data_IF_773696070788
#
_entry.id   IF_773696070788
#
_cell.length_a   1.000
_cell.length_b   1.000
_cell.length_c   1.000
_cell.angle_alpha   90.00
_cell.angle_beta   90.00
_cell.angle_gamma   90.00
#
_symmetry.space_group_name_H-M   'P 1'
#
loop_
_entity.id
_entity.type
_entity.pdbx_description
1 polymer ?
#
# COMPACT_ATOMS: atom_id res chain seq x y z
N UNK A 1 9.39 -5.60 22.57
CA UNK A 1 8.19 -6.02 21.23
C UNK A 1 9.23 -6.52 20.31
N UNK A 2 9.17 -7.72 19.43
CA UNK A 2 9.86 -8.31 18.66
C UNK A 2 9.96 -7.47 17.58
N UNK A 3 9.47 -6.27 16.56
CA UNK A 3 9.58 -5.26 15.72
C UNK A 3 11.25 -4.94 15.79
N UNK A 4 11.38 -4.73 16.99
CA UNK A 4 12.82 -3.97 16.75
C UNK A 4 13.86 -4.90 16.27
N UNK A 5 13.75 -6.12 16.56
CA UNK A 5 14.51 -6.91 15.97
C UNK A 5 14.49 -7.50 14.56
N UNK A 6 13.12 -7.36 14.15
CA UNK A 6 13.00 -7.74 12.41
C UNK A 6 13.56 -6.85 11.52
N UNK A 7 14.04 -7.25 10.69
CA UNK A 7 15.41 -6.59 9.68
C UNK A 7 14.55 -5.98 8.24
N UNK A 8 13.49 -6.40 9.10
CA UNK A 8 11.77 -5.32 7.86
C UNK A 8 10.50 -5.87 8.40
N UNK A 9 9.51 -5.02 7.63
CA UNK A 9 7.84 -5.56 8.55
C UNK A 9 7.39 -5.20 7.11
N UNK A 10 6.32 -6.05 7.21
CA UNK A 10 5.33 -6.38 6.36
C UNK A 10 3.76 -5.91 7.42
N UNK A 11 3.28 -5.20 6.74
CA UNK A 11 1.91 -5.31 7.52
C UNK A 11 0.76 -4.95 6.40
N UNK A 12 0.37 -6.30 6.58
CA UNK A 12 -1.10 -6.39 5.70
C UNK A 12 -1.95 -6.43 6.84
N UNK A 13 -3.09 -6.08 5.80
CA UNK A 13 -4.42 -5.71 6.17
C UNK A 13 -5.95 -5.67 5.53
N UNK A 14 -6.66 -6.25 5.95
CA UNK A 14 -8.11 -6.31 5.49
C UNK A 14 -9.19 -5.44 6.43
N UNK A 15 -10.37 -4.85 5.65
CA UNK A 15 -11.07 -4.67 6.32
C UNK A 15 -10.82 -3.13 6.19
N UNK A 16 -11.87 -2.34 7.12
CA UNK A 16 -11.98 -0.56 7.09
C UNK A 16 -10.95 -0.14 7.63
N UNK A 17 -10.73 1.04 7.68
CA UNK A 17 -10.05 2.09 8.23
C UNK A 17 -9.56 2.54 10.01
N UNK A 18 -11.10 3.03 10.24
CA UNK A 18 -10.77 3.05 11.69
C UNK A 18 -11.00 1.89 12.79
N UNK A 19 -11.54 0.43 12.72
CA UNK A 19 -11.11 -0.77 13.03
C UNK A 19 -9.69 -1.14 12.87
N UNK A 20 -9.28 -0.96 11.81
CA UNK A 20 -7.37 -1.40 12.07
C UNK A 20 -6.89 -0.14 12.80
N UNK A 21 -6.85 0.85 12.79
CA UNK A 21 -6.13 2.14 13.44
C UNK A 21 -6.92 1.92 15.06
N UNK A 22 -7.78 1.43 15.45
CA UNK A 22 -8.29 1.18 16.76
C UNK A 22 -7.43 -0.20 17.46
N UNK A 23 -7.56 -1.22 16.46
CA UNK A 23 -7.00 -2.32 16.67
C UNK A 23 -5.24 -2.47 17.47
N UNK A 24 -4.87 -1.32 16.25
CA UNK A 24 -2.72 -0.79 16.40
C UNK A 24 -2.97 -0.50 17.70
N UNK A 25 -3.50 0.88 17.93
CA UNK A 25 -3.89 1.62 19.03
C UNK A 25 -4.16 0.67 20.22
N UNK A 26 -5.23 -0.01 20.33
CA UNK A 26 -5.28 -0.96 21.74
C UNK A 26 -4.28 -1.86 21.50
N UNK A 27 -3.43 -2.67 20.62
CA UNK A 27 -2.02 -3.06 20.70
C UNK A 27 -0.58 -2.60 20.74
N UNK A 28 -1.07 -1.04 21.35
CA UNK A 28 0.36 -0.82 20.92
C UNK A 28 1.75 -0.07 20.46
N UNK A 29 0.93 -0.59 18.61
CA UNK A 29 1.28 -0.78 17.72
C UNK A 29 1.98 0.41 16.92
N UNK A 30 1.52 1.37 16.55
CA UNK A 30 1.27 2.56 16.18
C UNK A 30 2.67 3.12 16.65
N UNK A 31 3.01 3.66 16.96
CA UNK A 31 4.56 4.04 17.88
C UNK A 31 5.76 3.30 17.46
N UNK A 32 5.87 1.64 17.56
CA UNK A 32 6.55 0.87 17.33
C UNK A 32 6.97 1.22 16.27
N UNK A 33 5.56 1.23 15.14
CA UNK A 33 5.78 1.23 14.03
C UNK A 33 6.48 2.28 13.15
N UNK A 34 6.09 3.43 13.76
CA UNK A 34 6.81 4.57 13.30
C UNK A 34 8.08 5.04 13.71
N UNK A 35 8.55 4.10 15.16
CA UNK A 35 9.90 4.20 15.29
C UNK A 35 10.73 3.46 14.27
N UNK A 36 10.10 2.23 13.94
CA UNK A 36 10.87 1.28 12.85
C UNK A 36 10.93 1.92 11.34
N UNK A 37 9.85 2.57 11.15
CA UNK A 37 10.28 3.08 9.91
C UNK A 37 11.26 4.51 10.00
N UNK A 38 10.81 4.97 11.14
CA UNK A 38 11.94 6.09 11.18
C UNK A 38 13.58 5.76 10.92
N UNK A 39 13.80 4.69 11.32
CA UNK A 39 15.03 3.97 11.63
C UNK A 39 15.72 3.10 10.53
N UNK A 40 14.77 3.46 9.66
CA UNK A 40 15.10 3.06 8.14
C UNK A 40 15.56 1.89 7.89
N UNK A 41 13.94 1.24 8.82
CA UNK A 41 13.67 -0.57 8.60
C UNK A 41 12.88 -0.38 7.24
N UNK A 42 13.36 -1.51 6.10
CA UNK A 42 12.45 -1.39 5.18
C UNK A 42 11.03 -1.95 5.35
N UNK A 43 9.90 -1.29 5.42
CA UNK A 43 8.56 -1.69 5.24
C UNK A 43 7.60 -1.77 3.88
N UNK A 44 7.05 -2.56 4.23
CA UNK A 44 5.54 -2.52 2.57
C UNK A 44 4.14 -2.92 3.70
N UNK A 45 3.52 -2.27 3.17
CA UNK A 45 1.95 -1.66 3.48
C UNK A 45 1.12 -2.85 2.77
N UNK A 46 0.01 -3.40 3.00
CA UNK A 46 -0.44 -4.17 1.66
C UNK A 46 -1.76 -4.19 2.02
N UNK A 47 -2.71 -3.72 1.05
CA UNK A 47 -3.95 -2.99 0.85
C UNK A 47 -4.13 -2.19 2.00
N UNK A 48 -5.24 -2.53 3.07
CA UNK A 48 -5.32 -1.35 4.42
C UNK A 48 -4.24 -1.48 4.93
N UNK A 49 -2.81 -1.87 5.13
CA UNK A 49 -1.68 -1.55 5.48
C UNK A 49 -1.17 -0.34 4.16
N UNK A 50 -1.50 -0.15 3.15
CA UNK A 50 -1.08 0.86 2.51
C UNK A 50 -1.89 2.26 2.99
N UNK A 51 -3.52 2.46 3.21
CA UNK A 51 -4.46 3.34 3.11
C UNK A 51 -3.92 4.03 4.67
N UNK A 52 -3.26 2.72 5.76
CA UNK A 52 -3.54 3.73 7.57
C UNK A 52 -1.76 4.17 7.41
N UNK A 53 -0.95 4.70 6.34
CA UNK A 53 0.34 5.29 6.05
C UNK A 53 -0.55 6.46 6.08
N UNK A 54 -1.28 7.42 5.41
CA UNK A 54 -1.74 7.96 5.03
C UNK A 54 -2.39 8.92 6.61
N UNK A 55 -2.55 10.52 5.78
CA UNK A 55 -3.46 11.11 7.33
C UNK A 55 -4.30 10.97 7.79
N UNK A 56 -5.92 10.20 6.70
CA UNK A 56 -6.99 10.20 7.09
C UNK A 56 -7.81 9.10 5.71
N UNK A 57 -8.91 8.85 5.78
CA UNK A 57 -9.71 8.39 5.28
C UNK A 57 -11.24 8.88 5.12
N UNK A 58 -11.46 9.45 3.79
CA UNK A 58 -13.22 9.28 3.62
C UNK A 58 -14.13 8.50 4.17
N UNK A 59 -13.35 6.61 4.53
CA UNK A 59 -13.96 5.80 4.98
C UNK A 59 -14.21 5.89 6.45
N UNK A 60 -13.72 6.79 7.33
CA UNK A 60 -13.87 6.66 9.11
C UNK A 60 -13.43 8.54 9.66
N UNK A 61 -13.34 8.36 10.53
CA UNK A 61 -12.79 9.32 11.12
C UNK A 61 -11.68 9.38 12.05
N UNK A 62 -11.32 8.47 12.09
CA UNK A 62 -9.71 7.85 13.07
C UNK A 62 -8.50 8.82 11.38
N UNK A 63 -7.23 9.16 12.59
CA UNK A 63 -6.59 9.97 11.73
C UNK A 63 -5.91 8.57 11.49
N UNK A 64 -4.73 8.35 10.77
CA UNK A 64 -3.74 7.38 10.03
C UNK A 64 -2.20 7.15 10.63
N UNK A 65 -1.75 6.74 9.76
CA UNK A 65 0.05 7.15 11.04
C UNK A 65 0.73 7.75 10.27
N UNK A 66 -0.02 8.71 9.50
CA UNK A 66 0.75 10.28 9.13
C UNK A 66 1.98 9.90 8.46
N UNK A 67 2.55 9.04 8.02
CA UNK A 67 4.01 8.94 7.37
C UNK A 67 4.09 9.39 5.70
N UNK A 68 2.55 9.06 5.02
CA UNK A 68 2.98 9.92 3.87
C UNK A 68 1.81 10.91 4.05
N UNK A 69 1.94 11.41 3.54
CA UNK A 69 1.01 13.07 3.62
C UNK A 69 0.16 13.14 2.78
N UNK A 70 -1.17 12.56 2.48
CA UNK A 70 -2.16 12.86 1.63
C UNK A 70 -3.75 12.08 2.52
N UNK A 71 -4.56 11.81 1.60
CA UNK A 71 -5.77 11.40 2.30
C UNK A 71 -6.51 9.87 1.45
N UNK A 72 -6.55 9.01 2.30
CA UNK A 72 -7.67 7.81 1.38
C UNK A 72 -9.14 8.41 0.42
N UNK A 73 -9.26 7.88 -0.37
CA UNK A 73 -10.44 9.02 -0.88
C UNK A 73 -11.48 7.57 -1.59
N UNK A 74 -12.52 7.42 -1.51
CA UNK A 74 -13.71 6.77 -1.98
C UNK A 74 -13.64 6.75 -3.78
N UNK A 75 -13.86 5.65 -4.47
CA UNK A 75 -14.05 6.03 -6.29
C UNK A 75 -15.48 6.81 -6.17
N UNK A 76 -15.36 7.77 -7.08
CA UNK A 76 -16.69 8.19 -7.55
C UNK A 76 -17.25 7.15 -8.45
N UNK A 77 -18.70 6.95 -7.64
CA UNK A 77 -19.43 5.69 -8.30
C UNK A 77 -19.59 6.66 -10.51
N UNK A 78 -19.41 5.47 -11.31
CA UNK A 78 -19.60 5.86 -12.80
C UNK A 78 -20.72 4.84 -13.28
N UNK A 79 -21.47 5.45 -14.55
CA UNK A 79 -22.25 3.87 -14.53
C UNK A 79 -21.70 3.02 -15.52
N UNK A 80 -22.00 1.65 -15.34
CA UNK A 80 -21.56 0.37 -15.91
C UNK A 80 -19.84 0.49 -14.79
N UNK A 81 -19.44 0.99 -14.06
CA UNK A 81 -18.00 0.69 -12.97
C UNK A 81 -19.02 0.07 -11.57
N UNK A 82 -18.40 -0.81 -11.46
CA UNK A 82 -18.72 -1.58 -9.70
C UNK A 82 -17.58 -1.01 -9.09
N UNK A 83 -18.15 -0.72 -7.51
CA UNK A 83 -17.47 -0.71 -6.49
C UNK A 83 -17.76 -1.20 -5.61
N UNK A 84 -16.99 -2.44 -4.69
CA UNK A 84 -14.90 -2.19 -5.17
C UNK A 84 -14.69 -2.60 -6.67
N UNK A 85 -13.73 -2.01 -6.99
CA UNK A 85 -12.54 -2.68 -7.77
C UNK A 85 -12.06 -3.94 -7.40
N UNK A 86 -12.74 -4.96 -8.30
CA UNK A 86 -12.48 -6.11 -8.13
C UNK A 86 -12.02 -6.54 -8.82
N UNK A 87 -10.83 -7.94 -8.66
CA UNK A 87 -10.34 -8.73 -9.73
C UNK A 87 -8.88 -7.90 -10.34
N UNK A 88 -8.19 -8.90 -11.45
CA UNK A 88 -7.05 -8.36 -12.04
C UNK A 88 -7.10 -7.00 -12.78
N UNK A 89 -6.08 -6.37 -12.56
CA UNK A 89 -5.78 -5.07 -13.49
C UNK A 89 -4.40 -4.91 -13.33
N UNK A 90 -4.52 -4.26 -14.67
CA UNK A 90 -2.63 -4.00 -15.36
C UNK A 90 -2.30 -2.68 -14.33
N UNK A 91 -0.82 -3.07 -14.00
CA UNK A 91 0.24 -1.51 -13.72
C UNK A 91 0.47 -0.95 -14.55
N UNK A 92 0.46 0.67 -14.71
CA UNK A 92 1.61 1.42 -14.63
C UNK A 92 2.49 2.17 -13.76
N UNK A 93 3.67 1.50 -14.10
CA UNK A 93 4.77 1.75 -12.99
C UNK A 93 5.54 3.51 -13.72
N UNK A 94 5.11 3.98 -12.54
CA UNK A 94 6.07 5.39 -12.12
C UNK A 94 6.87 5.89 -11.71
N UNK A 95 7.74 4.93 -11.30
CA UNK A 95 9.32 4.81 -10.57
C UNK A 95 9.90 3.41 -11.31
N UNK A 96 10.46 3.51 -12.11
CA UNK A 96 10.66 1.76 -12.45
C UNK A 96 12.01 1.78 -11.77
N UNK A 97 12.53 2.73 -11.18
CA UNK A 97 13.75 1.94 -10.34
C UNK A 97 13.48 1.67 -9.09
N UNK A 98 11.65 1.26 -8.54
CA UNK A 98 11.51 1.13 -7.45
C UNK A 98 12.04 -0.90 -7.21
N UNK A 99 12.38 -0.71 -6.10
CA UNK A 99 12.90 -2.25 -6.18
C UNK A 99 11.92 -3.39 -5.75
N UNK A 100 10.77 -3.01 -5.88
CA UNK A 100 9.79 -4.05 -5.65
C UNK A 100 9.37 -4.52 -7.54
N UNK A 101 9.73 -3.85 -8.29
CA UNK A 101 9.61 -4.32 -9.70
C UNK A 101 10.88 -5.10 -10.33
N UNK A 102 11.30 -5.18 -9.42
CA UNK A 102 13.00 -5.98 -9.95
C UNK A 102 12.53 -7.27 -10.80
N UNK A 103 12.70 -7.50 -12.44
CA UNK A 103 12.60 -8.32 -13.11
C UNK A 103 11.06 -8.98 -13.17
N UNK A 104 10.36 -8.01 -13.08
CA UNK A 104 8.57 -7.62 -13.13
C UNK A 104 8.72 -6.98 -14.88
N UNK A 105 7.78 -7.84 -15.31
CA UNK A 105 7.52 -6.46 -16.80
C UNK A 105 7.08 -5.90 -16.53
N UNK A 106 6.75 -4.60 -18.07
CA UNK A 106 6.37 -3.34 -17.71
C UNK A 106 5.14 -3.06 -17.49
N UNK A 107 4.17 -3.88 -17.25
CA UNK A 107 2.93 -3.92 -16.87
C UNK A 107 1.88 -4.84 -16.32
N UNK A 108 2.69 -5.24 -15.24
CA UNK A 108 2.11 -6.54 -14.34
C UNK A 108 0.91 -6.53 -14.01
N UNK A 109 -0.09 -7.59 -13.85
CA UNK A 109 -1.17 -8.00 -13.26
C UNK A 109 -0.91 -8.28 -12.05
N UNK A 110 -2.20 -7.28 -11.42
CA UNK A 110 -2.44 -7.90 -10.04
C UNK A 110 -4.18 -7.94 -9.48
N UNK A 111 -3.80 -8.35 -8.22
CA UNK A 111 -5.31 -8.41 -8.12
C UNK A 111 -6.02 -7.79 -7.29
N UNK A 112 -7.03 -6.84 -7.29
CA UNK A 112 -7.65 -5.97 -6.65
C UNK A 112 -8.21 -6.15 -6.09
N UNK A 113 -9.21 -5.84 -4.91
CA UNK A 113 -10.51 -5.67 -4.07
C UNK A 113 -10.79 -4.43 -3.10
N UNK A 114 -10.64 -3.13 -3.87
CA UNK A 114 -11.01 -2.08 -2.67
C UNK A 114 -11.85 -0.98 -3.71
N UNK A 115 -12.84 -0.49 -1.93
CA UNK A 115 -13.92 0.50 -2.69
C UNK A 115 -13.50 2.24 -2.53
N UNK A 116 -11.53 2.27 -1.82
CA UNK A 116 -11.10 3.46 -1.03
C UNK A 116 -9.62 3.26 -2.06
N UNK A 117 -9.06 4.51 -2.10
CA UNK A 117 -7.74 4.46 -2.77
C UNK A 117 -6.78 5.81 -2.38
N UNK A 118 -5.54 5.62 -2.20
CA UNK A 118 -4.63 6.57 -1.79
C UNK A 118 -4.47 7.42 -2.70
N UNK A 119 -4.43 8.76 -2.14
CA UNK A 119 -4.46 10.30 -2.91
C UNK A 119 -3.13 10.75 -2.32
N UNK A 120 -1.82 10.93 -2.51
CA UNK A 120 -0.67 11.16 -1.81
C UNK A 120 -0.95 13.19 -2.63
N UNK A 121 -0.70 13.63 -1.39
CA UNK A 121 -0.12 15.35 -1.84
C UNK A 121 0.72 15.28 -2.74
N UNK A 122 2.37 14.52 -2.40
CA UNK A 122 3.48 14.69 -3.47
C UNK A 122 3.26 13.33 -4.57
N UNK A 123 2.81 13.72 -5.16
CA UNK A 123 2.75 12.54 -6.42
C UNK A 123 4.17 11.75 -6.95
N UNK A 124 5.12 12.50 -6.23
CA UNK A 124 6.53 11.71 -6.60
C UNK A 124 7.03 10.25 -6.04
N UNK A 125 5.93 10.50 -4.67
CA UNK A 125 5.82 9.17 -3.99
C UNK A 125 5.07 7.79 -4.82
N UNK A 126 4.21 8.12 -5.74
CA UNK A 126 3.50 7.25 -6.82
C UNK A 126 4.51 6.61 -7.37
N UNK A 127 4.46 4.94 -7.02
CA UNK A 127 4.98 4.09 -7.90
C UNK A 127 4.69 3.15 -8.56
N UNK A 128 3.22 3.34 -8.30
CA UNK A 128 2.27 3.02 -9.97
C UNK A 128 1.40 3.20 -10.07
N UNK A 129 0.27 3.28 -11.00
CA UNK A 129 -1.29 3.53 -10.94
C UNK A 129 -2.13 2.60 -11.69
N UNK A 130 -3.46 2.39 -11.44
CA UNK A 130 -4.17 1.59 -12.55
C UNK A 130 -5.75 2.53 -12.39
N UNK A 131 -6.04 1.89 -13.75
CA UNK A 131 -7.09 2.79 -14.40
C UNK A 131 -8.42 1.81 -14.04
N UNK A 132 -9.59 2.41 -13.00
CA UNK A 132 -10.76 1.39 -13.23
C UNK A 132 -12.23 2.80 -13.43
N UNK A 133 -12.74 2.79 -14.33
CA UNK A 133 -13.35 3.16 -15.21
C UNK A 133 -12.65 4.69 -16.03
N UNK A 134 -13.13 5.61 -15.72
CA UNK A 134 -11.99 6.95 -16.02
C UNK A 134 -11.19 7.26 -14.87
N UNK A 135 -11.13 6.35 -14.00
CA UNK A 135 -10.46 7.30 -12.89
C UNK A 135 -9.56 6.49 -12.92
N UNK A 136 -7.74 6.93 -12.73
CA UNK A 136 -6.62 6.83 -12.63
C UNK A 136 -6.13 7.01 -10.93
N UNK A 137 -6.00 5.93 -10.60
CA UNK A 137 -5.77 6.16 -8.93
C UNK A 137 -4.48 5.60 -8.57
N UNK A 138 -3.58 5.83 -7.76
CA UNK A 138 -2.39 5.56 -7.13
C UNK A 138 -2.60 3.97 -6.30
N UNK A 139 -1.85 3.60 -6.98
CA UNK A 139 -1.92 1.68 -6.45
C UNK A 139 -0.70 1.13 -5.64
N UNK A 140 0.40 2.32 -5.95
CA UNK A 140 1.69 1.41 -5.07
C UNK A 140 2.27 3.06 -4.84
N UNK A 141 3.00 3.35 -3.59
CA UNK A 141 3.89 4.25 -2.95
C UNK A 141 5.63 3.61 -2.98
N UNK A 142 6.15 4.38 -3.58
CA UNK A 142 7.62 4.23 -2.49
C UNK A 142 8.20 5.57 -2.10
N UNK A 143 8.53 5.45 -1.35
CA UNK A 143 9.18 6.97 -0.62
C UNK A 143 10.21 6.63 0.71
N UNK A 144 11.62 6.46 0.28
CA UNK A 144 12.67 6.09 1.44
C UNK A 144 12.47 4.43 1.02
N UNK A 145 12.56 4.51 2.76
CA UNK A 145 12.64 2.57 3.39
C UNK A 145 10.90 2.24 3.16
N UNK A 146 9.68 3.53 2.55
CA UNK A 146 8.65 2.65 3.00
C UNK A 146 7.89 2.58 1.67
N UNK A 147 7.34 1.29 1.21
CA UNK A 147 6.74 0.61 0.49
C UNK A 147 5.19 0.30 0.08
N UNK A 148 4.48 0.20 -0.09
CA UNK A 148 2.88 -0.07 -0.19
C UNK A 148 2.28 -0.19 -1.38
N UNK A 149 1.39 -1.05 -1.00
CA UNK A 149 0.64 -1.76 -2.50
C UNK A 149 -0.60 -1.88 -2.11
N UNK A 150 -1.64 -1.33 -3.12
CA UNK A 150 -3.40 -1.50 -3.06
C UNK A 150 -3.81 -2.92 -3.01
N UNK A 151 -2.79 -3.35 -4.45
CA UNK A 151 -3.31 -4.96 -4.38
C UNK A 151 -3.01 -5.93 -3.34
N UNK A 152 -3.36 -7.22 -3.50
CA UNK A 152 -3.12 -8.37 -3.14
C UNK A 152 -1.50 -8.81 -3.44
N UNK A 153 -0.39 -8.97 -3.26
CA UNK A 153 0.55 -9.71 -4.36
C UNK A 153 0.52 -11.29 -3.67
N UNK A 154 -0.06 -11.58 -2.60
CA UNK A 154 -0.11 -12.77 -2.28
C UNK A 154 -1.58 -13.74 -3.25
N UNK A 155 -1.96 -13.00 -3.76
CA UNK A 155 -3.40 -12.99 -5.09
C UNK A 155 -2.94 -13.00 -5.96
N UNK A 156 -1.98 -12.20 -6.25
CA UNK A 156 -1.45 -11.83 -7.66
C UNK A 156 -0.62 -13.16 -8.83
N UNK A 157 -0.54 -13.89 -8.24
CA UNK A 157 -0.03 -15.33 -8.82
C UNK A 157 1.25 -14.97 -8.92
N UNK A 158 2.14 -15.48 -10.10
CA UNK A 158 3.99 -15.40 -10.18
C UNK A 158 4.03 -14.21 -9.91
N UNK A 159 3.41 -12.86 -10.20
CA UNK A 159 4.00 -11.53 -10.17
C UNK A 159 4.06 -10.90 -8.81
N UNK A 160 3.25 -11.14 -8.56
CA UNK A 160 2.67 -10.85 -6.71
C UNK A 160 4.07 -11.36 -6.07
N UNK A 161 4.02 -12.93 -6.55
CA UNK A 161 5.20 -14.27 -5.18
C UNK A 161 6.71 -13.14 -5.90
N UNK A 162 6.72 -13.19 -6.60
CA UNK A 162 7.98 -12.28 -7.61
C UNK A 162 8.18 -10.75 -6.70
N UNK A 163 7.18 -10.10 -6.47
CA UNK A 163 7.13 -9.17 -5.70
C UNK A 163 8.08 -8.97 -4.41
N UNK A 164 7.03 -9.98 -3.67
CA UNK A 164 7.05 -10.12 -2.12
C UNK A 164 8.35 -10.72 -2.26
N UNK A 165 9.10 -11.51 -3.05
CA UNK A 165 10.84 -12.04 -3.07
C UNK A 165 11.45 -10.83 -3.48
N UNK A 166 11.15 -9.61 -4.10
CA UNK A 166 12.12 -8.91 -4.31
C UNK A 166 11.95 -7.92 -2.87
N UNK A 167 11.35 -7.80 -2.24
CA UNK A 167 10.89 -6.42 -1.01
C UNK A 167 12.10 -7.91 0.08
N UNK A 168 11.82 -9.06 0.34
CA UNK A 168 12.40 -9.69 1.38
C UNK A 168 13.65 -10.20 0.86
N UNK A 169 14.40 -9.89 -0.54
CA UNK A 169 16.07 -9.56 -0.73
C UNK A 169 16.52 -8.15 -0.06
N UNK A 170 15.51 -7.29 -0.28
CA UNK A 170 16.08 -5.90 0.13
C UNK A 170 16.50 -6.21 2.03
N UNK A 171 15.60 -6.82 2.46
CA UNK A 171 15.96 -6.97 4.12
C UNK A 171 17.42 -7.90 4.48
N UNK A 172 17.99 -8.23 3.32
CA UNK A 172 19.34 -8.59 3.61
C UNK A 172 20.86 -8.15 2.81
N UNK A 173 20.37 -7.08 2.34
CA UNK A 173 21.38 -6.05 1.65
C UNK A 173 21.55 -4.65 3.01
#
# INVERSE_FOLDING_TARGET
LELSKANGIVLPGVGSFDPAMHKLRANHLEQPIKDAIASGKPFLGICLGMQILFESSEEGQESGLGIIKGQVKRFIHEPNVTIPHMGWNQLALTQADCPLWQDLGNSPWMYFVHSYYTAPVDTRVTAATTTHGSQTVTVAIAQDNVMAVQFHPEKSSTDGIHLLANFVRMLSA
#
